data_IF_554640078426
#
_entry.id   IF_554640078426
#
_cell.length_a   1.000
_cell.length_b   1.000
_cell.length_c   1.000
_cell.angle_alpha   90.00
_cell.angle_beta   90.00
_cell.angle_gamma   90.00
#
_symmetry.space_group_name_H-M   'P 1'
#
loop_
_entity.id
_entity.type
_entity.pdbx_description
1 polymer ?
#
# COMPACT_ATOMS: atom_id res chain seq x y z
N UNK A 1 10.21 -42.05 -19.37
CA UNK A 1 9.56 -41.37 -18.08
C UNK A 1 9.81 -40.58 -17.16
N UNK A 2 11.08 -39.69 -16.94
CA UNK A 2 11.61 -38.27 -16.12
C UNK A 2 10.59 -37.59 -17.37
N UNK A 3 10.93 -37.25 -18.24
CA UNK A 3 10.03 -36.01 -19.26
C UNK A 3 8.56 -35.23 -19.18
N UNK A 4 7.66 -36.78 -19.00
CA UNK A 4 6.60 -36.63 -18.75
C UNK A 4 6.27 -36.50 -17.34
N UNK A 5 6.79 -36.73 -16.24
CA UNK A 5 6.90 -36.41 -14.85
C UNK A 5 7.24 -35.60 -14.48
N UNK A 6 8.32 -34.40 -15.42
CA UNK A 6 8.95 -32.89 -15.31
C UNK A 6 7.73 -32.22 -15.84
N UNK A 7 6.84 -32.77 -17.01
CA UNK A 7 6.17 -32.01 -17.84
C UNK A 7 4.35 -31.48 -17.00
N UNK A 8 4.28 -32.63 -15.88
CA UNK A 8 3.28 -32.48 -15.18
C UNK A 8 3.62 -31.53 -13.94
N UNK A 9 4.53 -32.05 -13.56
CA UNK A 9 5.34 -31.15 -12.36
C UNK A 9 5.21 -29.65 -12.62
N UNK A 10 5.51 -29.33 -13.79
CA UNK A 10 6.02 -27.73 -14.47
C UNK A 10 4.49 -27.46 -14.53
N UNK A 11 3.55 -27.83 -15.32
CA UNK A 11 2.23 -27.62 -15.18
C UNK A 11 1.83 -27.53 -14.05
N UNK A 12 2.03 -28.53 -12.89
CA UNK A 12 0.90 -28.50 -11.71
C UNK A 12 1.97 -27.19 -11.29
N UNK A 13 2.85 -26.65 -10.53
CA UNK A 13 3.71 -25.53 -10.46
C UNK A 13 3.04 -24.37 -11.08
N UNK A 14 3.37 -24.24 -12.45
CA UNK A 14 2.38 -23.40 -12.80
C UNK A 14 1.36 -22.82 -12.76
N UNK A 15 0.50 -23.63 -12.42
CA UNK A 15 -1.26 -23.47 -11.98
C UNK A 15 -1.01 -22.89 -10.93
N UNK A 16 -0.38 -24.03 -9.89
CA UNK A 16 -0.31 -22.87 -8.48
C UNK A 16 0.31 -21.76 -8.21
N UNK A 17 1.16 -21.58 -8.67
CA UNK A 17 1.89 -20.13 -8.48
C UNK A 17 1.41 -18.56 -9.24
N UNK A 18 0.21 -19.47 -10.39
CA UNK A 18 -0.41 -18.19 -11.39
C UNK A 18 -1.41 -17.68 -10.51
N UNK A 19 -1.99 -19.29 -9.55
CA UNK A 19 -3.41 -18.97 -8.85
C UNK A 19 -3.02 -18.19 -7.74
N UNK A 20 -1.84 -18.19 -7.11
CA UNK A 20 -0.98 -17.50 -5.94
C UNK A 20 -0.75 -15.97 -5.99
N UNK A 21 -0.53 -15.77 -7.18
CA UNK A 21 -0.12 -14.23 -8.17
C UNK A 21 -1.43 -14.03 -8.00
N UNK A 22 -2.38 -14.44 -8.65
CA UNK A 22 -3.72 -13.79 -9.06
C UNK A 22 -4.55 -13.59 -7.98
N UNK A 23 -4.49 -14.49 -6.58
CA UNK A 23 -5.08 -13.77 -5.30
C UNK A 23 -4.76 -12.85 -4.60
N UNK A 24 -3.16 -12.57 -4.89
CA UNK A 24 -2.60 -11.62 -4.32
C UNK A 24 -3.38 -10.53 -4.86
N UNK A 25 -3.24 -10.57 -6.33
CA UNK A 25 -3.87 -9.40 -7.08
C UNK A 25 -5.20 -9.08 -6.37
N UNK A 26 -5.92 -9.89 -6.79
CA UNK A 26 -7.66 -10.10 -5.67
C UNK A 26 -7.42 -9.20 -4.61
N UNK A 27 -6.81 -9.87 -3.63
CA UNK A 27 -6.80 -9.05 -2.50
C UNK A 27 -6.52 -7.42 -2.52
N UNK A 28 -5.38 -7.25 -3.22
CA UNK A 28 -4.78 -5.87 -3.29
C UNK A 28 -6.00 -5.16 -4.09
N UNK A 29 -6.75 -5.47 -5.09
CA UNK A 29 -8.11 -4.88 -6.09
C UNK A 29 -9.28 -4.67 -5.15
N UNK A 30 -9.84 -5.67 -4.27
CA UNK A 30 -10.60 -5.75 -2.98
C UNK A 30 -10.20 -4.58 -2.32
N UNK A 31 -9.27 -4.48 -1.63
CA UNK A 31 -8.88 -3.34 -0.81
C UNK A 31 -8.93 -2.28 -1.35
N UNK A 32 -8.32 -1.89 -2.48
CA UNK A 32 -8.72 -0.66 -3.18
C UNK A 32 -9.69 -0.25 -3.63
N UNK A 33 -10.82 -0.96 -4.01
CA UNK A 33 -12.53 -0.74 -4.24
C UNK A 33 -12.76 -0.47 -2.94
N UNK A 34 -12.60 -0.92 -1.86
CA UNK A 34 -12.93 -0.09 -0.69
C UNK A 34 -12.50 0.82 -0.31
N UNK A 35 -11.00 1.14 -0.08
CA UNK A 35 -10.38 2.49 0.09
C UNK A 35 -10.95 3.37 -1.01
N UNK A 36 -11.02 3.35 -2.72
CA UNK A 36 -12.07 3.74 -3.69
C UNK A 36 -12.93 4.38 -3.14
N UNK A 37 -14.01 3.81 -2.21
CA UNK A 37 -15.34 3.90 -1.77
C UNK A 37 -15.21 5.01 -1.12
N UNK A 38 -14.66 5.34 0.39
CA UNK A 38 -14.69 5.71 1.28
C UNK A 38 -13.99 7.03 0.91
N UNK A 39 -13.06 6.94 0.24
CA UNK A 39 -12.02 7.95 -0.10
C UNK A 39 -12.71 9.77 -0.98
N UNK A 40 -13.25 8.72 -1.52
CA UNK A 40 -14.88 9.90 -2.18
C UNK A 40 -15.77 10.26 -1.72
N UNK A 41 -16.04 9.94 -0.91
CA UNK A 41 -17.82 9.96 -0.09
C UNK A 41 -17.74 10.76 0.20
N UNK A 42 -19.20 11.74 0.36
CA UNK A 42 -19.39 12.79 1.12
C UNK A 42 -18.90 12.24 2.78
N UNK A 43 -18.18 13.61 3.28
CA UNK A 43 -17.96 13.26 4.80
C UNK A 43 -18.78 13.43 5.60
N UNK A 44 -18.78 12.48 6.60
CA UNK A 44 -19.86 12.28 7.70
C UNK A 44 -19.17 12.86 9.30
N UNK A 45 -19.88 12.89 9.89
CA UNK A 45 -19.88 13.82 11.33
C UNK A 45 -19.01 13.05 11.67
N UNK A 46 -17.43 13.12 12.12
CA UNK A 46 -16.38 12.11 12.58
C UNK A 46 -16.77 11.54 14.07
N UNK A 47 -17.79 12.12 14.97
CA UNK A 47 -18.37 11.40 16.09
C UNK A 47 -18.94 10.51 16.00
N UNK A 48 -19.77 10.10 14.33
CA UNK A 48 -20.35 8.81 14.06
C UNK A 48 -19.22 7.68 13.87
N UNK A 49 -17.96 7.85 13.45
CA UNK A 49 -17.29 6.96 13.02
C UNK A 49 -16.32 6.78 14.39
N UNK A 50 -15.59 7.87 15.12
CA UNK A 50 -14.43 8.10 16.13
C UNK A 50 -15.79 8.18 16.89
N UNK A 51 -14.97 6.91 18.13
CA UNK A 51 -15.66 6.79 19.19
C UNK A 51 -14.03 6.65 21.07
N UNK A 52 -14.49 6.68 22.03
CA UNK A 52 -13.95 5.87 22.57
C UNK A 52 -13.25 4.53 22.59
N UNK A 53 -13.93 3.90 21.54
CA UNK A 53 -13.37 2.24 21.43
C UNK A 53 -12.79 2.33 19.84
N UNK A 54 -11.72 0.98 19.90
CA UNK A 54 -11.10 1.12 18.56
C UNK A 54 -12.06 1.30 17.45
N UNK A 55 -11.35 1.63 16.81
CA UNK A 55 -11.69 2.02 15.01
C UNK A 55 -11.79 0.64 14.24
N UNK A 56 -12.68 0.20 13.53
CA UNK A 56 -12.75 -1.16 13.29
C UNK A 56 -12.22 -0.96 12.02
N UNK A 57 -11.05 -1.12 11.28
CA UNK A 57 -10.42 -0.90 10.44
C UNK A 57 -10.62 -1.26 9.56
N UNK A 58 -11.49 -2.43 9.27
CA UNK A 58 -11.96 -3.67 7.90
C UNK A 58 -12.83 -2.39 7.63
N UNK A 59 -13.48 -1.62 8.57
CA UNK A 59 -15.06 -0.98 7.89
C UNK A 59 -15.08 0.52 8.12
N UNK A 60 -13.91 1.24 9.08
CA UNK A 60 -13.73 2.68 8.94
C UNK A 60 -12.62 3.01 8.89
N UNK A 61 -11.79 2.39 8.32
CA UNK A 61 -10.43 2.83 7.50
C UNK A 61 -10.82 3.66 6.46
N UNK A 62 -10.07 5.06 6.21
CA UNK A 62 -10.53 5.97 5.02
C UNK A 62 -11.40 6.58 5.08
N UNK A 63 -12.06 6.18 6.19
CA UNK A 63 -13.62 7.21 6.33
C UNK A 63 -14.02 8.55 6.29
N UNK A 64 -14.48 9.22 4.82
CA UNK A 64 -14.16 10.80 5.20
C UNK A 64 -14.89 11.27 6.12
N UNK A 65 -14.56 12.00 6.48
CA UNK A 65 -15.07 12.08 7.86
C UNK A 65 -15.20 14.20 7.73
N UNK A 66 -16.04 15.07 8.48
CA UNK A 66 -16.02 16.42 8.93
C UNK A 66 -15.62 16.48 10.31
N UNK A 67 -15.73 17.56 10.87
CA UNK A 67 -15.31 17.71 12.54
C UNK A 67 -15.33 19.61 12.89
N UNK A 68 -15.99 19.79 13.80
CA UNK A 68 -15.97 21.65 13.62
C UNK A 68 -15.31 21.64 15.20
N UNK A 69 -14.89 22.48 15.46
CA UNK A 69 -13.69 22.53 17.09
C UNK A 69 -12.19 23.54 17.04
N UNK A 70 -11.97 23.92 17.95
CA UNK A 70 -11.08 24.65 17.98
C UNK A 70 -9.61 23.63 18.38
N UNK A 71 -8.56 23.89 17.91
CA UNK A 71 -7.60 23.45 18.32
C UNK A 71 -6.85 23.88 20.17
N UNK A 72 -6.59 22.82 20.61
CA UNK A 72 -6.31 22.85 22.19
C UNK A 72 -5.00 22.27 22.19
N UNK A 73 -3.95 22.77 22.26
CA UNK A 73 -2.98 22.52 22.40
C UNK A 73 -1.81 22.89 22.13
N UNK A 74 -0.34 22.12 22.46
CA UNK A 74 0.64 22.08 21.41
C UNK A 74 0.45 21.64 20.67
N UNK A 75 0.94 21.40 19.16
CA UNK A 75 1.34 20.06 18.13
C UNK A 75 2.34 19.49 18.28
N UNK A 76 2.14 17.69 18.07
CA UNK A 76 3.04 17.16 18.60
C UNK A 76 3.61 16.21 16.75
N UNK A 77 4.80 16.26 16.71
CA UNK A 77 5.49 16.02 15.78
C UNK A 77 5.94 14.07 15.75
N UNK A 78 5.42 13.39 14.65
CA UNK A 78 5.92 12.17 14.76
C UNK A 78 6.57 12.22 13.61
N UNK A 79 7.81 11.35 14.66
CA UNK A 79 9.05 10.83 13.38
C UNK A 79 9.32 10.22 12.72
N UNK A 80 9.89 10.21 11.67
CA UNK A 80 10.23 8.99 10.78
C UNK A 80 9.23 8.76 10.22
N UNK A 81 8.67 9.67 9.64
CA UNK A 81 7.14 9.48 8.76
C UNK A 81 7.91 9.48 7.52
N UNK A 82 7.83 8.24 6.30
CA UNK A 82 8.05 8.96 4.63
C UNK A 82 6.63 9.26 4.36
N UNK A 83 7.06 10.49 3.16
CA UNK A 83 6.52 11.01 2.84
C UNK A 83 6.69 11.36 1.18
N UNK A 84 6.50 10.55 0.42
CA UNK A 84 7.04 10.22 -0.82
C UNK A 84 8.12 10.17 -0.97
N UNK A 85 8.74 8.68 -0.36
CA UNK A 85 10.38 8.85 -0.28
C UNK A 85 10.98 10.02 0.48
N UNK A 86 10.71 10.89 1.20
CA UNK A 86 11.58 11.77 1.76
C UNK A 86 11.07 11.47 3.79
N UNK A 87 11.98 11.40 4.19
CA UNK A 87 11.88 11.16 5.63
C UNK A 87 11.42 12.71 6.43
N UNK A 88 10.28 12.65 7.20
CA UNK A 88 10.45 14.05 8.24
C UNK A 88 9.12 13.81 9.33
N UNK A 89 8.29 14.18 9.59
CA UNK A 89 7.60 14.51 10.67
C UNK A 89 5.95 14.65 10.47
N UNK A 90 4.67 13.62 10.68
CA UNK A 90 3.59 14.06 10.44
C UNK A 90 3.25 15.27 11.70
N UNK A 91 2.50 15.93 11.33
CA UNK A 91 2.34 17.04 12.85
C UNK A 91 0.55 17.16 13.33
N UNK A 92 1.02 16.43 14.19
CA UNK A 92 -0.87 16.43 15.02
C UNK A 92 -1.15 17.30 16.14
N UNK A 93 -2.52 17.73 15.55
CA UNK A 93 -3.39 18.71 16.45
C UNK A 93 -4.46 18.03 17.25
N UNK A 94 -4.59 18.49 18.53
CA UNK A 94 -5.59 17.95 19.36
C UNK A 94 -6.52 19.26 18.73
N UNK A 95 -7.90 18.41 18.18
CA UNK A 95 -9.21 19.10 18.19
C UNK A 95 -10.04 18.96 18.90
N UNK A 96 -10.61 19.90 19.55
CA UNK A 96 -11.28 19.93 20.90
C UNK A 96 -12.51 20.04 20.54
N UNK A 97 -14.06 19.62 19.90
CA UNK A 97 -15.06 19.52 19.83
C UNK A 97 -15.85 20.27 20.59
N UNK A 98 -17.02 20.71 20.39
CA UNK A 98 -18.37 21.44 21.03
C UNK A 98 -18.70 20.66 21.94
N UNK A 99 -18.75 19.13 22.04
CA UNK A 99 -19.05 18.81 23.10
C UNK A 99 -17.90 18.09 24.29
N UNK A 100 -16.48 18.82 24.08
CA UNK A 100 -15.50 18.60 25.08
C UNK A 100 -14.81 16.99 24.53
N UNK A 101 -15.01 16.70 23.75
CA UNK A 101 -14.76 15.43 22.68
C UNK A 101 -12.82 15.87 22.25
N UNK A 102 -11.97 14.95 22.09
CA UNK A 102 -11.08 15.69 21.34
C UNK A 102 -11.00 14.35 20.68
N UNK A 103 -10.26 15.12 19.29
CA UNK A 103 -9.99 14.28 18.29
C UNK A 103 -8.78 14.39 17.90
N UNK A 104 -7.87 13.51 17.49
CA UNK A 104 -6.29 13.78 17.02
C UNK A 104 -6.92 13.91 15.08
N UNK A 105 -6.32 15.29 15.06
CA UNK A 105 -6.10 16.05 13.28
C UNK A 105 -4.52 15.55 13.36
N UNK A 106 -3.90 14.76 12.16
CA UNK A 106 -2.83 14.53 11.48
C UNK A 106 -2.63 15.94 10.27
N UNK A 107 -2.74 17.21 10.62
CA UNK A 107 -2.33 18.54 10.29
C UNK A 107 -1.39 18.04 8.50
N UNK A 108 -0.92 17.14 8.45
CA UNK A 108 0.32 17.11 7.27
C UNK A 108 1.46 16.49 7.94
N UNK A 109 2.46 16.69 6.95
CA UNK A 109 3.91 16.58 6.68
C UNK A 109 4.67 17.76 6.60
N UNK A 110 6.04 17.40 7.32
CA UNK A 110 7.02 18.88 6.92
C UNK A 110 8.16 17.59 7.18
N UNK A 111 8.95 18.67 6.42
CA UNK A 111 10.61 17.35 5.57
C UNK A 111 11.36 17.35 7.30
N UNK A 112 12.27 16.56 7.09
CA UNK A 112 13.29 17.12 8.39
C UNK A 112 14.12 18.21 7.99
N UNK A 113 14.97 18.61 9.35
CA UNK A 113 15.43 20.30 9.23
C UNK A 113 16.90 19.88 8.36
N UNK A 114 16.95 20.80 7.73
CA UNK A 114 18.30 21.10 6.54
C UNK A 114 19.57 21.17 7.36
N UNK A 115 19.07 22.08 8.74
CA UNK A 115 20.15 22.24 9.87
C UNK A 115 20.61 21.23 10.40
N UNK A 116 19.91 19.85 10.28
CA UNK A 116 20.67 18.69 11.28
C UNK A 116 19.37 17.61 12.20
N UNK A 117 19.27 16.66 12.13
CA UNK A 117 18.60 15.70 12.84
C UNK A 117 18.21 16.19 14.72
N UNK A 118 18.92 17.03 14.98
CA UNK A 118 18.77 17.58 16.26
C UNK A 118 17.66 18.85 16.23
N UNK A 119 17.27 19.54 14.92
CA UNK A 119 16.87 20.51 14.68
C UNK A 119 15.56 20.51 14.26
N UNK A 120 14.44 20.88 15.22
CA UNK A 120 13.51 20.23 14.61
C UNK A 120 13.02 21.55 13.50
N UNK A 121 11.91 20.73 12.59
CA UNK A 121 11.92 21.90 11.62
C UNK A 121 10.79 23.08 11.44
N UNK A 122 10.52 24.07 10.98
CA UNK A 122 9.75 25.09 10.80
C UNK A 122 8.29 24.40 10.87
N UNK A 123 7.42 24.56 11.47
CA UNK A 123 6.00 24.47 11.23
C UNK A 123 4.88 24.98 11.24
N UNK A 124 4.25 25.08 10.41
CA UNK A 124 2.98 26.26 10.73
C UNK A 124 2.22 25.89 11.61
N UNK A 125 2.01 26.97 12.49
CA UNK A 125 1.23 26.41 13.69
C UNK A 125 -0.42 26.52 12.98
N UNK A 126 -0.85 25.68 14.30
CA UNK A 126 -2.90 25.70 14.28
C UNK A 126 -3.09 27.18 14.03
N UNK A 127 -4.06 27.07 12.95
CA UNK A 127 -5.12 28.64 13.52
C UNK A 127 -5.63 28.47 14.70
N UNK A 128 -5.96 29.89 14.95
CA UNK A 128 -6.61 29.86 16.34
C UNK A 128 -8.29 30.15 16.08
N UNK A 129 -9.05 30.08 16.88
CA UNK A 129 -10.33 30.16 17.13
C UNK A 129 -11.18 28.63 16.12
N UNK A 130 -12.03 28.75 15.67
CA UNK A 130 -12.79 27.66 15.65
C UNK A 130 -12.83 27.43 13.82
N UNK A 131 -12.31 25.95 13.46
CA UNK A 131 -11.88 25.18 12.58
C UNK A 131 -13.09 24.15 12.24
N UNK A 132 -13.21 24.47 10.61
CA UNK A 132 -14.00 22.60 10.19
C UNK A 132 -13.01 22.11 9.61
N UNK A 133 -12.75 20.73 9.83
CA UNK A 133 -12.18 20.32 9.41
C UNK A 133 -12.67 18.98 8.66
N UNK A 134 -12.05 18.58 7.12
CA UNK A 134 -12.31 17.38 6.51
C UNK A 134 -10.78 16.53 6.26
N UNK A 135 -11.36 15.39 6.47
CA UNK A 135 -10.43 14.55 6.25
C UNK A 135 -10.83 13.14 5.87
N UNK A 136 -9.85 12.05 6.31
CA UNK A 136 -9.63 10.83 6.43
C UNK A 136 -9.85 10.45 7.81
N UNK A 137 -10.76 9.19 8.71
CA UNK A 137 -10.54 8.41 9.62
C UNK A 137 -9.15 7.21 9.51
N UNK A 138 -8.11 7.35 10.19
CA UNK A 138 -7.61 6.26 10.28
C UNK A 138 -7.41 5.48 11.40
N UNK A 139 -7.27 4.35 11.50
CA UNK A 139 -7.01 3.34 13.20
C UNK A 139 -5.71 3.93 13.81
N UNK A 140 -5.55 4.07 15.14
CA UNK A 140 -4.46 3.89 15.87
C UNK A 140 -3.13 3.52 15.82
N UNK A 141 -2.24 3.84 15.77
CA UNK A 141 -1.10 2.83 15.30
C UNK A 141 -0.70 1.97 17.02
N UNK A 142 0.53 1.18 17.04
CA UNK A 142 0.61 0.32 18.31
C UNK A 142 1.78 1.32 18.76
N UNK A 143 2.04 1.08 19.97
CA UNK A 143 2.62 2.22 20.88
C UNK A 143 4.13 1.71 20.47
N UNK A 144 5.31 2.67 20.29
CA UNK A 144 6.73 2.79 20.20
C UNK A 144 7.28 3.48 21.18
N UNK A 145 7.91 2.63 22.21
CA UNK A 145 8.47 2.78 23.73
C UNK A 145 9.47 3.84 23.57
N UNK A 146 9.95 4.52 22.34
CA UNK A 146 11.29 5.24 22.23
C UNK A 146 10.76 6.22 22.88
N UNK A 147 12.16 6.99 23.93
CA UNK A 147 12.26 8.29 24.66
C UNK A 147 12.90 9.17 23.51
N UNK A 148 11.59 9.79 23.44
CA UNK A 148 11.92 11.44 22.45
C UNK A 148 11.88 12.57 23.26
N UNK A 149 12.56 13.70 22.68
CA UNK A 149 12.45 15.16 23.36
C UNK A 149 10.93 15.12 23.12
N UNK A 150 10.50 16.59 24.16
CA UNK A 150 8.93 16.89 24.32
C UNK A 150 8.77 17.39 22.84
N UNK A 151 7.39 17.43 23.12
CA UNK A 151 6.53 17.73 21.41
C UNK A 151 7.15 16.42 20.48
N UNK A 152 7.68 15.29 20.88
CA UNK A 152 7.66 14.19 19.53
C UNK A 152 7.01 13.18 20.05
N UNK A 153 6.67 12.61 19.06
CA UNK A 153 6.35 10.88 19.54
C UNK A 153 6.93 9.93 18.41
N UNK A 154 6.70 8.57 18.65
CA UNK A 154 7.57 7.75 17.64
C UNK A 154 6.42 6.95 17.01
N UNK A 155 5.20 6.67 17.38
CA UNK A 155 3.68 6.26 16.79
C UNK A 155 2.55 7.39 17.18
N UNK A 156 1.58 7.51 15.89
CA UNK A 156 0.16 7.95 16.85
C UNK A 156 -0.60 6.67 17.55
N UNK A 157 0.11 6.69 18.65
CA UNK A 157 -1.07 5.64 19.47
C UNK A 157 -1.46 6.17 20.63
N UNK A 158 -2.58 5.80 21.26
CA UNK A 158 -3.28 6.46 22.24
C UNK A 158 -2.80 6.48 23.29
N UNK A 159 -1.72 6.16 24.12
CA UNK A 159 -0.89 6.39 25.15
C UNK A 159 0.27 7.39 25.13
N UNK A 160 0.46 7.93 23.59
CA UNK A 160 1.63 8.57 23.76
C UNK A 160 1.09 10.04 24.03
N UNK A 161 -0.24 9.82 22.90
CA UNK A 161 -0.86 11.26 22.26
C UNK A 161 -1.26 11.79 24.03
N UNK A 162 -2.18 11.14 24.21
CA UNK A 162 -2.94 11.15 25.60
C UNK A 162 -2.04 11.72 26.72
N UNK A 163 -0.56 11.17 27.21
CA UNK A 163 0.45 11.63 27.72
C UNK A 163 1.01 12.78 27.55
N UNK A 164 0.97 12.82 25.98
CA UNK A 164 1.85 14.37 25.91
C UNK A 164 0.89 15.52 25.78
N UNK A 165 -0.76 15.26 25.75
CA UNK A 165 -1.55 16.69 25.44
C UNK A 165 -2.08 16.50 26.98
N UNK A 166 -1.95 15.82 27.60
CA UNK A 166 -2.75 15.25 29.22
C UNK A 166 -4.40 15.38 28.98
N UNK A 167 -4.82 14.95 27.79
CA UNK A 167 -6.02 14.98 27.76
C UNK A 167 -6.56 13.42 27.06
N UNK A 168 -7.98 13.15 27.42
CA UNK A 168 -8.41 11.94 26.75
C UNK A 168 -8.53 11.92 25.09
N UNK A 169 -8.48 11.34 24.23
CA UNK A 169 -8.78 11.69 22.81
C UNK A 169 -10.15 10.26 22.47
N UNK A 170 -10.83 10.52 21.16
CA UNK A 170 -11.17 9.43 20.58
C UNK A 170 -10.37 8.60 20.16
N UNK A 171 -9.99 7.32 20.07
CA UNK A 171 -10.00 5.97 19.09
C UNK A 171 -9.95 6.15 18.00
N UNK A 172 -8.69 7.01 17.39
CA UNK A 172 -8.76 6.78 15.74
C UNK A 172 -8.09 8.27 15.51
N UNK A 173 -7.34 8.87 14.50
CA UNK A 173 -7.26 10.08 13.72
C UNK A 173 -7.95 10.32 12.57
N UNK A 174 -7.74 11.51 12.33
CA UNK A 174 -8.29 12.45 10.96
C UNK A 174 -6.83 12.64 10.13
N UNK A 175 -6.45 12.16 9.12
CA UNK A 175 -5.57 12.91 8.31
C UNK A 175 -6.49 14.17 7.04
N UNK A 176 -5.92 15.21 7.46
CA UNK A 176 -6.31 15.80 6.60
C UNK A 176 -6.59 16.17 5.31
N UNK A 177 -7.75 16.43 4.94
CA UNK A 177 -8.12 16.79 3.47
C UNK A 177 -8.12 18.16 3.27
N UNK A 178 -8.90 19.06 3.88
CA UNK A 178 -9.10 20.08 3.99
C UNK A 178 -9.37 20.88 5.51
N UNK A 179 -9.10 22.24 6.09
CA UNK A 179 -9.37 22.59 6.99
C UNK A 179 -9.92 24.30 6.35
N UNK A 180 -10.53 24.86 7.20
CA UNK A 180 -11.25 26.19 6.84
C UNK A 180 -11.25 26.90 8.32
N UNK A 181 -11.11 28.07 8.46
CA UNK A 181 -11.63 28.61 9.63
C UNK A 181 -12.56 29.76 9.23
N UNK A 182 -13.41 29.80 10.57
CA UNK A 182 -14.76 30.41 10.60
C UNK A 182 -15.13 31.31 9.17
N UNK A 183 -14.14 32.35 8.80
CA UNK A 183 -14.38 33.20 7.88
C UNK A 183 -14.01 33.06 6.53
N UNK A 184 -14.10 30.99 6.10
CA UNK A 184 -13.87 30.95 5.35
C UNK A 184 -12.42 30.39 4.41
N UNK A 185 -11.46 30.95 5.48
CA UNK A 185 -10.45 31.25 4.68
C UNK A 185 -9.61 29.69 4.66
N UNK A 186 -8.37 28.85 3.93
CA UNK A 186 -7.64 27.87 4.10
C UNK A 186 -6.89 28.60 4.84
N UNK A 187 -6.39 28.02 6.46
CA UNK A 187 -5.15 28.55 6.88
C UNK A 187 -4.00 27.35 5.83
N UNK A 188 -2.59 28.61 6.59
CA UNK A 188 -1.06 28.10 6.44
C UNK A 188 -1.25 26.46 6.93
N UNK A 189 -0.65 25.82 6.44
CA UNK A 189 -0.40 24.40 6.84
C UNK A 189 0.77 23.55 6.38
N UNK A 190 1.29 22.57 7.38
CA UNK A 190 2.23 21.71 6.66
C UNK A 190 1.75 20.81 5.06
N UNK A 191 2.66 20.22 4.37
CA UNK A 191 2.44 19.47 3.11
C UNK A 191 1.70 18.37 3.51
N UNK A 192 0.31 17.97 2.51
CA UNK A 192 -0.50 16.86 2.45
C UNK A 192 0.23 15.90 2.67
N UNK A 193 -0.33 14.83 3.10
CA UNK A 193 0.19 13.61 2.84
C UNK A 193 0.10 12.71 1.57
N UNK A 194 0.93 12.06 0.99
CA UNK A 194 0.78 11.47 -0.24
C UNK A 194 -0.15 10.70 -0.45
N UNK A 195 -0.93 10.64 -1.25
CA UNK A 195 -2.37 9.27 -1.71
C UNK A 195 -1.93 8.14 -1.31
N UNK A 196 -2.84 7.28 -0.33
CA UNK A 196 -2.89 5.86 -0.16
C UNK A 196 -2.20 5.14 -1.21
N UNK A 197 -1.17 4.01 -1.21
CA UNK A 197 -0.63 3.33 -2.21
C UNK A 197 -1.70 2.43 -2.96
N UNK A 198 -2.46 2.80 -3.86
CA UNK A 198 -2.86 2.04 -5.14
C UNK A 198 -2.49 1.04 -5.92
N UNK A 199 -1.36 0.31 -5.69
CA UNK A 199 -0.75 0.02 -6.68
C UNK A 199 -0.95 -1.77 -6.69
N UNK A 200 -1.65 -2.20 -7.51
CA UNK A 200 -1.62 -3.71 -7.59
C UNK A 200 -0.74 -4.42 -8.15
N UNK A 201 0.87 -3.54 -7.85
CA UNK A 201 1.85 -4.51 -8.40
C UNK A 201 2.21 -5.36 -9.86
N UNK A 202 2.88 -6.04 -10.03
CA UNK A 202 2.89 -6.76 -11.14
C UNK A 202 2.28 -8.26 -11.17
N UNK A 203 1.63 -8.37 -9.78
CA UNK A 203 1.07 -9.61 -9.58
C UNK A 203 0.22 -10.25 -10.91
N UNK A 204 -0.69 -9.55 -11.57
CA UNK A 204 -1.62 -9.94 -12.07
C UNK A 204 -0.92 -10.12 -13.30
N UNK A 205 0.02 -9.18 -13.94
CA UNK A 205 1.15 -9.91 -15.28
C UNK A 205 2.48 -11.12 -14.99
N UNK A 206 2.40 -11.50 -13.54
CA UNK A 206 2.84 -12.84 -13.10
C UNK A 206 1.74 -13.88 -13.29
N UNK A 207 0.76 -13.96 -12.91
CA UNK A 207 -0.12 -14.56 -12.91
C UNK A 207 -0.25 -14.97 -14.19
N UNK A 208 -0.49 -14.32 -15.06
CA UNK A 208 -0.72 -14.85 -16.61
C UNK A 208 0.54 -15.16 -17.32
N UNK A 209 1.82 -14.81 -16.66
CA UNK A 209 3.13 -15.13 -16.95
C UNK A 209 3.68 -16.83 -16.56
N UNK A 210 3.09 -16.86 -15.60
CA UNK A 210 2.89 -18.50 -14.86
C UNK A 210 1.68 -19.39 -16.35
N UNK A 211 0.68 -18.99 -16.05
CA UNK A 211 -0.16 -19.80 -17.10
C UNK A 211 0.08 -19.71 -18.23
N UNK A 212 1.28 -18.59 -19.17
CA UNK A 212 1.31 -18.56 -20.52
C UNK A 212 2.31 -19.31 -20.49
N UNK A 213 3.33 -19.68 -19.83
CA UNK A 213 4.73 -20.34 -19.41
C UNK A 213 3.99 -21.76 -19.95
N UNK A 214 3.42 -22.39 -18.69
CA UNK A 214 3.02 -23.79 -19.28
C UNK A 214 2.72 -24.44 -20.40
N UNK A 215 2.14 -23.98 -21.38
CA UNK A 215 2.04 -24.49 -22.98
C UNK A 215 3.25 -24.45 -23.37
N UNK A 216 4.07 -22.97 -23.34
CA UNK A 216 5.18 -23.18 -23.77
C UNK A 216 6.58 -23.92 -23.37
N UNK A 217 5.99 -24.33 -21.95
CA UNK A 217 7.49 -25.12 -21.76
C UNK A 217 6.88 -26.50 -21.19
N UNK A 218 5.08 -27.12 -21.86
CA UNK A 218 5.01 -28.01 -22.48
C UNK A 218 5.64 -28.17 -23.81
N UNK A 219 5.50 -27.68 -24.69
CA UNK A 219 5.85 -27.58 -25.88
C UNK A 219 7.64 -27.56 -26.24
N UNK A 220 8.05 -27.09 -25.25
CA UNK A 220 9.24 -27.60 -25.53
C UNK A 220 9.87 -28.88 -24.81
N UNK A 221 9.38 -29.28 -23.77
CA UNK A 221 9.46 -30.97 -23.08
C UNK A 221 9.02 -31.67 -24.13
N UNK A 222 7.64 -31.44 -25.02
CA UNK A 222 7.37 -32.16 -26.15
C UNK A 222 8.77 -31.95 -27.25
N UNK A 223 9.35 -30.61 -27.84
CA UNK A 223 10.04 -31.00 -28.65
C UNK A 223 11.64 -31.93 -28.21
N UNK A 224 11.92 -31.86 -26.59
CA UNK A 224 13.00 -32.10 -26.39
C UNK A 224 13.05 -33.70 -26.51
N UNK A 225 11.59 -34.38 -26.08
CA UNK A 225 11.19 -35.69 -25.80
C UNK A 225 11.52 -36.27 -27.96
N UNK A 226 10.68 -35.26 -28.22
CA UNK A 226 10.89 -35.84 -29.53
C UNK A 226 12.13 -35.91 -30.33
N UNK A 227 13.41 -34.73 -30.43
CA UNK A 227 14.58 -35.31 -29.99
C UNK A 227 15.29 -36.44 -29.78
N UNK A 228 15.10 -36.66 -28.14
CA UNK A 228 15.58 -37.58 -27.34
C UNK A 228 15.31 -39.08 -28.23
N UNK A 229 13.74 -39.08 -28.59
CA UNK A 229 13.00 -40.24 -29.57
C UNK A 229 13.76 -40.23 -30.53
N UNK A 230 14.18 -39.31 -31.73
CA UNK A 230 15.13 -39.68 -32.83
C UNK A 230 16.32 -39.67 -33.00
N UNK A 231 16.56 -39.35 -31.50
CA UNK A 231 18.39 -40.08 -31.51
C UNK A 231 18.58 -41.58 -31.40
N UNK A 232 17.69 -41.71 -30.19
CA UNK A 232 17.45 -43.12 -29.90
C UNK A 232 17.66 -44.16 -30.86
N UNK A 233 16.79 -43.56 -32.01
CA UNK A 233 16.65 -44.59 -33.38
C UNK A 233 17.74 -44.80 -33.62
N UNK A 234 18.67 -46.01 -33.65
CA UNK A 234 19.85 -46.55 -34.29
C UNK A 234 18.92 -47.01 -35.89
N UNK A 235 20.22 -46.03 -36.91
CA UNK A 235 19.21 -46.62 -38.20
C UNK A 235 17.92 -46.45 -39.13
N UNK A 236 17.80 -45.45 -39.43
CA UNK A 236 16.72 -45.10 -40.17
C UNK A 236 17.62 -45.79 -41.89
N UNK A 237 17.06 -46.27 -42.36
CA UNK A 237 17.99 -46.94 -43.59
C UNK A 237 18.50 -46.03 -44.38
N UNK A 238 19.75 -45.57 -44.98
CA UNK A 238 19.69 -44.48 -46.38
C UNK A 238 18.81 -44.64 -47.13
N UNK A 239 17.95 -43.33 -47.35
CA UNK A 239 17.15 -43.13 -48.53
C UNK A 239 18.50 -43.79 -49.44
N UNK A 240 17.58 -44.94 -50.30
CA UNK A 240 18.60 -45.32 -51.29
C UNK A 240 19.00 -44.47 -52.25
N UNK A 241 20.27 -44.31 -52.69
CA UNK A 241 20.73 -43.19 -53.48
C UNK A 241 20.28 -43.41 -54.91
N UNK A 242 19.71 -42.79 -55.34
CA UNK A 242 18.80 -42.43 -56.50
C UNK A 242 20.26 -42.63 -58.05
N UNK A 243 19.69 -43.61 -57.91
CA UNK A 243 20.85 -44.25 -59.07
C UNK A 243 20.65 -43.56 -60.49
N UNK A 244 20.86 -42.70 -61.07
CA UNK A 244 20.62 -41.88 -62.47
C UNK A 244 20.78 -42.83 -63.41
N UNK A 245 19.90 -43.47 -63.94
CA UNK A 245 20.03 -44.29 -65.58
C UNK A 245 21.61 -44.15 -65.90
N UNK A 246 21.98 -43.11 -66.36
CA UNK A 246 23.19 -42.71 -66.95
C UNK A 246 24.67 -43.55 -66.08
N UNK A 247 24.98 -43.96 -64.86
CA UNK A 247 26.27 -44.88 -64.04
C UNK A 247 26.12 -45.89 -64.83
N UNK A 248 24.95 -46.59 -65.26
CA UNK A 248 25.36 -48.28 -66.20
C UNK A 248 26.24 -48.30 -67.47
N UNK A 249 26.45 -47.62 -68.19
CA UNK A 249 27.32 -47.45 -69.56
C UNK A 249 28.84 -47.17 -69.71
N UNK A 250 29.15 -47.98 -68.83
CA UNK A 250 30.70 -48.31 -68.71
C UNK A 250 30.98 -49.36 -68.59
N UNK A 251 30.87 -51.27 -69.45
CA UNK A 251 31.55 -52.01 -69.61
C UNK A 251 31.14 -52.53 -70.62
#
# INVERSE_FOLDING_TARGET
MGALALAILYAFLGYHLGHWQYGRYEFKAERNALLNAHYRAAPVPATDVLSHRPVNRAKDDWTRVTASGTYAGEQLLVRNRPNNSVFGYEVLAPLRLADGTTVVVDRGWVQNSDRGAAVVPDVPPAPQGEVTVVGWVRPLENTDSKKLPSGQVASISLPDVEKAWRTQVLDGYVVLDAEQVADGASPARPAPLADPDRSLGPHQAYAFQWWMSMPVGLFLIWLGLRRELRDEQPERPAKPKKVRIWDEEDY
#
